data_IF_094483865530
#
_entry.id   IF_094483865530
#
_cell.length_a   1.000
_cell.length_b   1.000
_cell.length_c   1.000
_cell.angle_alpha   90.00
_cell.angle_beta   90.00
_cell.angle_gamma   90.00
#
_symmetry.space_group_name_H-M   'P 1'
#
loop_
_entity.id
_entity.type
_entity.pdbx_description
1 polymer ?
#
# COMPACT_ATOMS: atom_id res chain seq x y z
N UNK A 1 -2.34 -12.28 12.80
CA UNK A 1 -1.49 -13.58 12.95
C UNK A 1 -0.38 -13.42 12.27
N UNK A 2 -0.16 -13.20 10.75
CA UNK A 2 0.72 -12.93 9.90
C UNK A 2 2.08 -12.07 10.98
N UNK A 3 1.31 -11.05 11.90
CA UNK A 3 2.24 -9.65 12.27
C UNK A 3 3.21 -10.91 13.66
N UNK A 4 3.06 -11.77 13.89
CA UNK A 4 3.64 -12.96 15.36
C UNK A 4 4.74 -13.80 14.75
N UNK A 5 4.92 -13.78 13.33
CA UNK A 5 6.14 -14.22 12.80
C UNK A 5 6.63 -13.11 11.64
N UNK A 6 6.98 -11.94 12.00
CA UNK A 6 7.68 -11.04 11.21
C UNK A 6 8.92 -10.56 12.32
N UNK A 7 9.96 -11.03 11.93
CA UNK A 7 11.69 -11.12 11.84
C UNK A 7 11.39 -9.17 12.78
N UNK A 8 11.70 -8.89 14.14
CA UNK A 8 12.22 -7.69 14.16
C UNK A 8 12.97 -7.29 13.31
N UNK A 9 12.20 -6.09 12.60
CA UNK A 9 13.19 -5.67 11.48
C UNK A 9 13.13 -4.30 12.36
N UNK A 10 14.79 -3.66 11.91
CA UNK A 10 15.03 -2.45 12.93
C UNK A 10 14.06 -1.41 12.08
N UNK A 11 13.28 -0.36 12.22
CA UNK A 11 13.08 0.83 11.63
C UNK A 11 13.47 1.01 10.95
N UNK A 12 14.94 1.65 10.73
CA UNK A 12 16.37 2.25 10.40
C UNK A 12 16.38 1.78 8.83
N UNK A 13 15.71 2.33 7.91
CA UNK A 13 16.29 2.13 6.67
C UNK A 13 16.15 0.98 5.62
N UNK A 14 14.74 0.15 6.15
CA UNK A 14 14.36 -0.37 5.02
C UNK A 14 13.64 -0.39 4.08
N UNK A 15 14.85 -0.61 2.85
CA UNK A 15 14.14 -0.27 1.27
C UNK A 15 12.63 -0.71 1.54
N UNK A 16 12.21 0.07 0.47
CA UNK A 16 10.54 -0.22 -0.04
C UNK A 16 10.15 -1.24 -0.82
N UNK A 17 11.14 -1.84 -1.48
CA UNK A 17 11.46 -3.14 -1.85
C UNK A 17 11.03 -4.08 -1.08
N UNK A 18 12.15 -4.22 0.29
CA UNK A 18 12.28 -4.64 1.51
C UNK A 18 10.64 -5.42 1.99
N UNK A 19 10.04 -3.99 2.38
CA UNK A 19 8.61 -4.31 3.00
C UNK A 19 7.97 -5.18 2.29
N UNK A 20 7.61 -4.51 0.74
CA UNK A 20 6.95 -5.46 -0.27
C UNK A 20 7.57 -7.06 -0.85
N UNK A 21 8.38 -7.20 -0.44
CA UNK A 21 9.20 -8.39 -0.04
C UNK A 21 8.20 -9.00 1.00
N UNK A 22 8.34 -8.79 2.49
CA UNK A 22 8.26 -9.08 3.69
C UNK A 22 6.69 -9.52 3.67
N UNK A 23 5.53 -8.18 3.18
CA UNK A 23 4.42 -8.19 3.19
C UNK A 23 4.24 -9.73 2.39
N UNK A 24 4.83 -9.84 1.07
CA UNK A 24 4.98 -11.19 -0.11
C UNK A 24 4.93 -12.08 0.53
N UNK A 25 5.75 -12.40 1.29
CA UNK A 25 6.19 -13.44 1.88
C UNK A 25 4.57 -14.73 2.19
N UNK A 26 4.00 -13.74 2.56
CA UNK A 26 2.36 -14.68 3.08
C UNK A 26 1.23 -14.08 1.96
N UNK A 27 1.46 -12.93 1.50
CA UNK A 27 0.47 -12.50 0.46
C UNK A 27 0.56 -12.97 -0.87
N UNK A 28 1.70 -13.68 -1.37
CA UNK A 28 1.42 -14.46 -2.58
C UNK A 28 1.44 -16.19 -2.07
N UNK A 29 1.33 -15.78 -0.70
CA UNK A 29 1.84 -18.01 -0.51
C UNK A 29 0.23 -18.52 -0.53
N UNK A 30 -0.29 -18.85 -1.65
CA UNK A 30 -1.51 -19.20 -1.54
C UNK A 30 -1.86 -20.48 -0.35
N UNK A 31 -0.52 -21.47 -0.01
CA UNK A 31 -1.14 -22.46 0.62
C UNK A 31 -1.16 -21.98 2.25
N UNK A 32 -0.62 -20.81 2.68
CA UNK A 32 -0.57 -19.78 3.75
C UNK A 32 -1.93 -19.13 3.55
N UNK A 33 -2.09 -18.34 2.94
CA UNK A 33 -3.99 -17.43 3.61
C UNK A 33 -5.24 -18.30 2.90
N UNK A 34 -5.19 -19.23 2.15
CA UNK A 34 -6.07 -20.06 2.02
C UNK A 34 -6.28 -21.06 2.97
N UNK A 35 -5.37 -21.02 4.27
CA UNK A 35 -5.91 -21.64 5.75
C UNK A 35 -6.85 -20.46 5.95
N UNK A 36 -7.05 -19.65 6.66
CA UNK A 36 -7.59 -18.23 6.98
C UNK A 36 -8.64 -18.36 6.16
N UNK A 37 -8.74 -17.96 4.79
CA UNK A 37 -9.80 -18.10 3.84
C UNK A 37 -9.45 -18.78 2.70
N UNK A 38 -10.25 -19.45 1.65
CA UNK A 38 -9.89 -20.61 1.17
C UNK A 38 -10.59 -18.94 -0.47
N UNK A 39 -11.28 -17.86 0.04
CA UNK A 39 -11.38 -17.57 -1.05
C UNK A 39 -10.25 -15.97 -1.46
N UNK A 40 -9.26 -15.84 -0.96
CA UNK A 40 -8.52 -14.81 -0.59
C UNK A 40 -7.45 -14.81 -1.88
N UNK A 41 -7.63 -13.82 -2.02
CA UNK A 41 -6.49 -13.65 -3.15
C UNK A 41 -5.27 -13.30 -2.78
N UNK A 42 -4.15 -13.63 -4.00
CA UNK A 42 -2.42 -14.20 -3.62
C UNK A 42 -2.03 -13.44 -4.64
N UNK A 43 -2.27 -12.49 -5.18
CA UNK A 43 -1.83 -11.26 -6.33
C UNK A 43 -1.55 -9.88 -6.01
N UNK A 44 -1.50 -9.65 -4.80
CA UNK A 44 -1.30 -8.42 -3.99
C UNK A 44 0.17 -8.03 -4.99
N UNK A 45 0.71 -8.54 -4.72
CA UNK A 45 2.31 -8.09 -5.05
C UNK A 45 2.56 -8.30 -6.57
N UNK A 46 1.88 -8.65 -7.14
CA UNK A 46 1.72 -8.74 -8.61
C UNK A 46 1.56 -7.28 -8.89
N UNK A 47 -0.16 -7.29 -8.64
CA UNK A 47 -0.82 -6.27 -8.60
C UNK A 47 -0.23 -4.73 -8.22
N UNK A 48 0.55 -5.30 -7.38
CA UNK A 48 1.11 -3.81 -6.66
C UNK A 48 2.42 -3.55 -7.79
N UNK A 49 3.08 -4.23 -8.44
CA UNK A 49 3.91 -4.12 -9.10
C UNK A 49 3.68 -3.71 -10.59
N UNK A 50 2.87 -3.93 -10.93
CA UNK A 50 1.73 -3.40 -11.85
C UNK A 50 1.41 -2.23 -11.83
N UNK A 51 1.49 -1.46 -10.89
CA UNK A 51 0.73 -0.32 -10.78
C UNK A 51 1.76 1.13 -10.66
N UNK A 52 2.06 1.80 -11.42
CA UNK A 52 2.94 2.85 -11.01
C UNK A 52 3.32 3.16 -10.14
N UNK A 53 2.62 2.73 -8.63
CA UNK A 53 3.75 3.15 -7.77
C UNK A 53 4.77 1.84 -7.67
N UNK A 54 4.15 0.64 -7.87
CA UNK A 54 5.46 -0.91 -8.05
C UNK A 54 6.35 -0.61 -8.99
N UNK A 55 5.76 0.19 -10.25
CA UNK A 55 6.80 0.31 -11.16
C UNK A 55 7.68 1.65 -10.81
N UNK A 56 7.76 2.29 -10.60
CA UNK A 56 8.43 3.37 -10.06
C UNK A 56 9.37 2.75 -9.05
N UNK A 57 9.14 2.04 -7.50
CA UNK A 57 10.03 1.19 -7.10
C UNK A 57 10.89 0.92 -7.50
N UNK A 58 10.26 -0.25 -8.02
CA UNK A 58 11.31 -1.63 -8.77
C UNK A 58 12.12 -0.59 -10.04
N UNK A 59 11.75 0.09 -10.66
CA UNK A 59 12.33 0.48 -12.20
C UNK A 59 13.14 1.44 -11.97
N UNK A 60 13.00 2.95 -11.07
CA UNK A 60 13.53 3.72 -10.69
C UNK A 60 14.37 3.91 -9.48
N UNK A 61 13.53 2.61 -8.76
CA UNK A 61 14.21 2.69 -6.98
C UNK A 61 14.00 3.92 -6.13
N UNK A 62 12.59 4.28 -6.51
CA UNK A 62 12.02 5.73 -6.11
C UNK A 62 11.68 5.19 -4.76
N UNK A 63 12.19 5.54 -3.28
CA UNK A 63 12.41 5.16 -2.27
C UNK A 63 11.16 6.52 -1.09
N UNK A 64 10.54 7.23 -2.71
CA UNK A 64 9.61 8.10 -1.60
C UNK A 64 7.98 7.57 -2.49
N UNK A 65 7.70 6.91 -2.97
CA UNK A 65 6.78 6.31 -3.84
C UNK A 65 5.86 5.26 -2.66
N UNK A 66 4.34 5.33 -2.75
CA UNK A 66 4.01 4.35 -1.83
C UNK A 66 4.33 3.19 -1.91
N UNK A 67 4.00 2.51 -0.79
CA UNK A 67 4.33 0.75 -0.48
C UNK A 67 3.26 0.23 0.61
N UNK A 68 2.97 -1.20 0.49
CA UNK A 68 1.84 -1.68 1.14
C UNK A 68 1.88 -0.39 2.19
N UNK A 69 2.74 -0.49 3.20
CA UNK A 69 2.35 0.11 4.62
C UNK A 69 2.21 1.55 4.48
N UNK A 70 2.37 1.87 3.34
CA UNK A 70 1.61 3.36 2.86
C UNK A 70 -0.09 3.73 3.10
N UNK A 71 -0.30 2.34 2.75
CA UNK A 71 -1.84 2.20 2.28
C UNK A 71 -2.66 1.46 3.88
N UNK A 72 -2.48 -0.11 3.59
CA UNK A 72 -2.72 -0.43 4.87
C UNK A 72 -1.79 -0.61 6.14
N UNK A 73 -1.14 0.41 6.32
CA UNK A 73 -0.35 0.68 7.87
C UNK A 73 0.46 -0.32 8.36
N UNK A 74 1.23 -0.21 9.19
CA UNK A 74 2.16 -1.52 9.81
C UNK A 74 1.45 -1.64 11.03
N UNK A 75 0.69 -1.21 11.60
CA UNK A 75 -0.75 -1.76 12.70
C UNK A 75 -1.79 -1.68 12.79
N UNK A 76 -2.09 -2.57 13.14
CA UNK A 76 -3.94 -2.50 13.13
C UNK A 76 -4.32 -2.59 11.41
N UNK A 77 -3.51 -3.64 10.70
CA UNK A 77 -3.91 -4.02 9.57
C UNK A 77 -5.16 -4.48 9.34
N UNK A 78 -6.13 -4.29 8.43
CA UNK A 78 -7.59 -4.68 8.79
C UNK A 78 -8.12 -4.99 7.09
N UNK A 79 -9.40 -5.72 7.02
CA UNK A 79 -9.29 -6.14 5.86
C UNK A 79 -10.16 -4.90 5.02
N UNK A 80 -10.18 -4.21 4.01
CA UNK A 80 -11.18 -3.68 3.01
C UNK A 80 -12.22 -3.61 3.37
N UNK A 81 -13.04 -4.35 3.80
CA UNK A 81 -14.55 -4.85 4.42
C UNK A 81 -14.56 -3.95 5.63
N UNK A 82 -13.77 -3.71 6.93
CA UNK A 82 -13.67 -3.15 8.00
C UNK A 82 -13.76 -1.92 7.72
N UNK A 83 -14.55 -0.94 8.11
CA UNK A 83 -15.26 0.64 8.42
C UNK A 83 -13.79 0.97 8.61
N UNK A 84 -13.01 0.34 9.42
CA UNK A 84 -12.05 0.83 10.48
C UNK A 84 -10.75 0.67 9.34
N UNK A 85 -11.04 0.20 8.50
CA UNK A 85 -9.73 0.13 7.84
C UNK A 85 -9.11 1.57 6.53
N UNK A 86 -7.64 1.56 6.85
CA UNK A 86 -7.70 2.81 5.66
C UNK A 86 -7.86 2.43 4.91
N UNK A 87 -7.90 1.09 4.10
CA UNK A 87 -7.89 1.19 2.70
C UNK A 87 -9.66 0.54 2.22
N UNK A 88 -10.57 1.48 3.27
CA UNK A 88 -11.76 0.74 3.64
C UNK A 88 -12.64 1.64 2.04
N UNK A 89 -13.76 1.09 1.04
CA UNK A 89 -13.77 2.06 -0.18
C UNK A 89 -14.09 2.99 0.00
N UNK A 90 -14.66 4.02 1.58
CA UNK A 90 -15.58 5.30 1.50
C UNK A 90 -14.13 5.73 2.50
N UNK A 91 -12.93 5.39 1.99
CA UNK A 91 -11.68 6.18 2.90
C UNK A 91 -10.23 6.23 1.80
N UNK A 92 -10.79 5.37 0.65
CA UNK A 92 -9.13 5.33 0.33
C UNK A 92 -8.97 7.04 -0.58
N UNK A 93 -10.49 7.68 -0.98
CA UNK A 93 -10.05 8.92 -1.94
C UNK A 93 -9.27 9.79 -0.70
N UNK A 94 -9.52 9.87 0.42
CA UNK A 94 -8.60 10.60 1.53
C UNK A 94 -7.31 9.95 1.72
N UNK A 95 -7.24 8.61 1.47
CA UNK A 95 -6.22 8.40 1.82
C UNK A 95 -5.16 8.46 0.74
N UNK A 96 -5.67 8.27 -0.29
CA UNK A 96 -4.68 8.79 -1.64
C UNK A 96 -4.63 10.08 -1.33
N UNK A 97 -5.44 11.16 -1.57
CA UNK A 97 -4.98 12.83 -1.11
C UNK A 97 -4.28 13.28 0.27
N UNK A 98 -4.38 12.10 1.10
CA UNK A 98 -3.08 12.76 2.07
C UNK A 98 -1.71 12.50 1.84
N UNK A 99 -1.56 11.92 0.66
CA UNK A 99 0.00 12.32 -0.63
C UNK A 99 -0.69 13.00 -1.65
N UNK A 100 -1.22 12.42 -2.61
CA UNK A 100 -1.45 13.64 -3.84
C UNK A 100 -1.84 14.85 -3.73
N UNK A 101 -2.89 15.48 -2.48
CA UNK A 101 -3.29 16.77 -2.28
C UNK A 101 -2.08 17.51 -1.65
N UNK A 102 -0.75 17.03 -1.57
CA UNK A 102 0.02 17.69 -0.61
C UNK A 102 1.40 18.39 -1.49
N UNK A 103 1.17 19.11 -1.86
CA UNK A 103 2.10 20.19 -2.61
C UNK A 103 3.70 19.59 -2.71
N UNK A 104 4.01 19.73 -1.09
CA UNK A 104 5.67 19.54 -1.24
C UNK A 104 5.90 17.65 -1.65
N UNK A 105 5.49 17.00 -1.45
CA UNK A 105 5.23 15.64 -2.14
C UNK A 105 5.31 15.25 -3.45
N UNK A 106 4.24 16.00 -3.92
CA UNK A 106 4.09 16.03 -5.35
C UNK A 106 4.86 16.69 -6.56
N UNK A 107 5.50 17.79 -6.08
CA UNK A 107 6.35 18.95 -6.58
C UNK A 107 7.38 18.29 -7.07
N UNK A 108 8.24 17.01 -6.68
CA UNK A 108 9.20 16.18 -7.22
C UNK A 108 8.97 15.26 -8.67
N UNK A 109 7.34 14.77 -8.75
CA UNK A 109 6.68 14.36 -9.75
C UNK A 109 5.85 15.11 -10.60
N UNK A 110 6.32 16.60 -10.45
CA UNK A 110 5.27 17.39 -11.76
C UNK A 110 3.65 16.76 -11.35
N UNK A 111 3.05 16.28 -10.76
CA UNK A 111 1.76 16.13 -10.45
C UNK A 111 1.08 17.66 -9.50
N UNK A 112 -0.10 17.44 -10.55
CA UNK A 112 -1.27 18.43 -9.97
C UNK A 112 -1.80 18.03 -8.39
N UNK A 113 -1.37 18.60 -7.72
CA UNK A 113 -2.67 18.20 -6.37
C UNK A 113 -4.08 18.78 -5.90
N UNK A 114 -4.78 19.02 -7.14
CA UNK A 114 -6.21 19.38 -7.21
C UNK A 114 -6.93 17.93 -7.04
N UNK A 115 -6.69 16.47 -7.45
CA UNK A 115 -7.18 15.64 -8.23
C UNK A 115 -7.98 15.25 -6.86
N UNK A 116 -7.84 15.47 -5.34
CA UNK A 116 -8.82 14.88 -4.45
C UNK A 116 -10.20 15.86 -4.64
N UNK A 117 -10.02 17.47 -4.85
CA UNK A 117 -10.91 17.98 -4.79
C UNK A 117 -11.74 18.33 -5.90
N UNK A 118 -11.33 17.66 -7.18
CA UNK A 118 -12.11 17.18 -8.42
C UNK A 118 -12.79 16.15 -7.94
N UNK A 119 -12.14 14.98 -7.55
CA UNK A 119 -13.16 13.68 -7.39
C UNK A 119 -13.94 14.17 -5.99
N UNK A 120 -14.04 14.73 -5.43
CA UNK A 120 -15.04 15.62 -3.97
C UNK A 120 -16.42 15.75 -5.12
N UNK A 121 -15.82 16.44 -6.07
CA UNK A 121 -16.93 18.02 -7.17
C UNK A 121 -17.63 17.04 -7.65
N UNK A 122 -16.96 15.81 -8.14
CA UNK A 122 -17.86 15.26 -8.95
C UNK A 122 -19.13 14.12 -8.74
N UNK A 123 -18.82 13.46 -7.40
CA UNK A 123 -19.44 12.69 -6.69
C UNK A 123 -21.08 13.45 -5.74
#
# INVERSE_FOLDING_TARGET
MCAKFMPQIPATKVKGTKIVEVCGRCHSDARFMRQYNPALRVDQVTEYYSSVHGRRLKGAGDPKVAICSSCHRTHSIRPPSDPRSSVHPLKVADLCGSCHAEAKIMAQYKIPTDQLEKYKKSV
#
